data_IF_343251198428
#
_entry.id   IF_343251198428
#
_cell.length_a   1.000
_cell.length_b   1.000
_cell.length_c   1.000
_cell.angle_alpha   90.00
_cell.angle_beta   90.00
_cell.angle_gamma   90.00
#
_symmetry.space_group_name_H-M   'P 1'
#
loop_
_entity.id
_entity.type
_entity.pdbx_description
1 polymer ?
#
# COMPACT_ATOMS: atom_id res chain seq x y z
N UNK A 1 6.41 -4.84 7.02
CA UNK A 1 5.89 -4.62 8.28
C UNK A 1 5.53 -3.27 8.82
N UNK A 2 5.99 -2.51 8.04
CA UNK A 2 6.08 -0.57 8.11
C UNK A 2 5.32 -0.08 7.48
N UNK A 3 4.66 -0.43 6.37
CA UNK A 3 3.02 -0.02 4.88
C UNK A 3 1.84 -0.50 5.66
N UNK A 4 2.11 -1.72 6.31
CA UNK A 4 1.19 -2.47 7.45
C UNK A 4 0.79 -1.28 8.92
N UNK A 5 1.67 -0.62 9.06
CA UNK A 5 1.42 0.37 10.02
C UNK A 5 0.93 1.63 9.47
N UNK A 6 1.64 2.44 8.96
CA UNK A 6 1.08 3.52 8.32
C UNK A 6 -0.11 3.39 7.88
N UNK A 7 -0.78 2.67 6.96
CA UNK A 7 -1.83 2.51 6.63
C UNK A 7 -3.23 2.09 7.67
N UNK A 8 -2.74 1.32 8.74
CA UNK A 8 -2.86 1.59 9.99
C UNK A 8 -3.11 2.19 10.80
N UNK A 9 -2.52 3.53 11.17
CA UNK A 9 -2.55 4.33 11.67
C UNK A 9 -4.04 4.77 11.38
N UNK A 10 -4.55 5.70 10.35
CA UNK A 10 -5.88 5.68 9.82
C UNK A 10 -6.85 4.52 9.81
N UNK A 11 -7.73 3.87 10.87
CA UNK A 11 -8.84 2.84 10.16
C UNK A 11 -8.88 2.13 9.00
N UNK A 12 -8.46 1.67 8.79
CA UNK A 12 -7.66 1.21 7.36
C UNK A 12 -9.13 0.71 6.24
N UNK A 13 -9.98 1.64 6.54
CA UNK A 13 -11.90 1.68 6.01
C UNK A 13 -11.91 0.87 5.09
N UNK A 14 -11.45 -0.07 5.67
CA UNK A 14 -11.84 -2.05 4.79
C UNK A 14 -13.63 -1.66 4.11
N UNK A 15 -13.53 -1.90 2.96
CA UNK A 15 -14.91 -1.64 2.64
C UNK A 15 -15.81 -3.31 3.01
N UNK A 16 -16.50 -3.58 3.09
CA UNK A 16 -17.04 -4.93 3.26
C UNK A 16 -16.94 -5.79 1.98
N UNK A 17 -17.28 -5.31 0.91
CA UNK A 17 -17.05 -6.41 -0.39
C UNK A 17 -15.23 -6.59 -0.12
N UNK A 18 -14.46 -5.58 -0.22
CA UNK A 18 -13.14 -6.08 0.41
C UNK A 18 -12.93 -7.34 1.09
N UNK A 19 -13.57 -6.71 2.49
CA UNK A 19 -12.85 -7.93 3.53
C UNK A 19 -13.61 -9.42 3.13
N UNK A 20 -15.04 -9.13 2.82
CA UNK A 20 -15.49 -10.88 1.89
C UNK A 20 -14.75 -11.35 1.09
N UNK A 21 -13.81 -10.75 0.51
CA UNK A 21 -13.39 -11.08 -0.46
C UNK A 21 -12.06 -11.67 -0.10
N UNK A 22 -11.04 -11.00 0.73
CA UNK A 22 -9.79 -10.87 1.35
C UNK A 22 -10.11 -12.01 2.82
N UNK A 23 -11.43 -12.13 3.57
CA UNK A 23 -11.76 -12.90 4.66
C UNK A 23 -12.04 -14.75 3.92
N UNK A 24 -12.22 -14.49 2.79
CA UNK A 24 -13.45 -15.52 2.03
C UNK A 24 -14.31 -15.72 2.58
N UNK A 25 -15.39 -15.09 3.22
CA UNK A 25 -16.40 -14.93 4.03
C UNK A 25 -17.08 -13.96 3.68
N UNK A 26 -18.08 -14.56 3.24
CA UNK A 26 -19.50 -13.49 2.64
C UNK A 26 -20.49 -12.75 3.63
N UNK A 27 -20.40 -13.27 5.47
CA UNK A 27 -21.23 -12.77 6.31
C UNK A 27 -20.17 -11.23 6.26
N UNK A 28 -19.08 -10.88 6.24
CA UNK A 28 -18.54 -9.49 6.16
C UNK A 28 -19.30 -8.52 5.39
N UNK A 29 -20.18 -8.95 4.22
CA UNK A 29 -20.92 -8.30 3.96
C UNK A 29 -22.25 -7.74 4.67
N UNK A 30 -22.66 -8.91 5.94
CA UNK A 30 -24.53 -8.73 6.43
C UNK A 30 -23.42 -8.80 8.18
N UNK A 31 -23.65 -10.25 7.94
CA UNK A 31 -23.97 -10.32 9.83
C UNK A 31 -22.42 -10.17 10.49
N UNK A 32 -21.78 -10.23 9.77
CA UNK A 32 -20.03 -9.51 10.76
C UNK A 32 -19.41 -8.30 10.09
N UNK A 33 -20.40 -7.80 9.68
CA UNK A 33 -20.15 -6.35 9.11
C UNK A 33 -18.98 -5.39 10.34
N UNK A 34 -20.18 -5.49 11.23
CA UNK A 34 -19.43 -4.61 12.37
C UNK A 34 -18.43 -5.38 13.32
N UNK A 35 -17.73 -6.44 12.77
CA UNK A 35 -16.39 -6.92 12.88
C UNK A 35 -15.09 -6.28 12.35
N UNK A 36 -15.59 -5.45 10.98
CA UNK A 36 -14.76 -4.56 10.57
C UNK A 36 -14.29 -2.90 11.29
N UNK A 37 -14.63 -2.89 12.89
CA UNK A 37 -14.96 -1.74 13.63
C UNK A 37 -14.15 -2.31 14.69
N UNK A 38 -13.84 -3.63 14.46
CA UNK A 38 -12.73 -4.24 16.00
C UNK A 38 -11.33 -3.87 14.96
N UNK A 39 -10.38 -3.33 15.91
CA UNK A 39 -9.21 -2.93 15.19
C UNK A 39 -8.04 -4.43 14.70
N UNK A 40 -7.97 -4.89 15.49
CA UNK A 40 -6.90 -5.90 15.27
C UNK A 40 -8.04 -7.11 14.23
N UNK A 41 -9.29 -7.22 13.68
CA UNK A 41 -9.77 -7.72 12.61
C UNK A 41 -9.46 -7.10 11.12
N UNK A 42 -9.82 -5.18 11.56
CA UNK A 42 -9.46 -4.63 10.58
C UNK A 42 -7.57 -4.34 9.85
N UNK A 43 -7.29 -4.83 11.33
CA UNK A 43 -6.26 -4.62 10.87
C UNK A 43 -5.23 -5.81 9.73
N UNK A 44 -5.86 -7.29 10.78
CA UNK A 44 -5.25 -8.15 9.98
C UNK A 44 -5.86 -8.34 8.93
N UNK A 45 -7.38 -7.65 8.36
CA UNK A 45 -7.71 -8.03 6.73
C UNK A 45 -6.86 -7.02 5.70
N UNK A 46 -6.48 -5.87 6.63
CA UNK A 46 -6.09 -5.10 5.65
C UNK A 46 -4.62 -5.45 5.37
N UNK A 47 -3.77 -6.11 6.27
CA UNK A 47 -2.55 -6.58 5.85
C UNK A 47 -2.37 -7.49 4.81
N UNK A 48 -3.55 -8.73 5.32
CA UNK A 48 -3.98 -9.55 3.70
C UNK A 48 -3.85 -9.04 2.73
N UNK A 49 -4.97 -7.57 2.45
CA UNK A 49 -5.04 -7.19 1.10
C UNK A 49 -3.65 -6.49 0.36
N UNK A 50 -3.28 -5.58 1.44
CA UNK A 50 -1.99 -5.10 0.83
C UNK A 50 -0.73 -6.39 0.16
N UNK A 51 -1.28 -7.59 1.00
CA UNK A 51 -0.14 -9.19 0.63
C UNK A 51 -0.40 -9.42 -0.93
N UNK A 52 -1.99 -9.24 -0.83
CA UNK A 52 -2.93 -9.74 -2.22
C UNK A 52 -2.40 -8.65 -3.29
N UNK A 53 -2.45 -7.15 -2.89
CA UNK A 53 -1.79 -6.41 -3.89
C UNK A 53 -1.13 -6.50 -4.37
N UNK A 54 0.59 -6.41 -3.50
CA UNK A 54 1.44 -6.69 -4.11
C UNK A 54 1.92 -7.85 -4.94
N UNK A 55 1.67 -9.14 -4.48
CA UNK A 55 1.31 -10.10 -5.60
C UNK A 55 1.12 -9.99 -6.72
N UNK A 56 -0.42 -9.26 -7.28
CA UNK A 56 -0.82 -8.79 -8.12
C UNK A 56 -0.27 -8.59 -9.32
N UNK A 57 -0.66 -9.56 -10.29
CA UNK A 57 0.52 -9.22 -11.61
C UNK A 57 0.00 -7.93 -12.01
N UNK A 58 -0.57 -6.88 -12.15
CA UNK A 58 -0.84 -5.68 -12.45
C UNK A 58 0.01 -4.81 -11.73
N UNK A 59 0.56 -5.02 -10.44
CA UNK A 59 1.20 -4.44 -9.41
C UNK A 59 2.82 -4.86 -9.22
N UNK A 60 2.89 -5.70 -9.65
CA UNK A 60 4.33 -6.79 -9.34
C UNK A 60 5.21 -6.25 -8.44
N UNK A 61 4.87 -5.67 -7.36
CA UNK A 61 5.80 -5.01 -5.63
C UNK A 61 5.46 -3.81 -6.16
N UNK A 62 4.80 -2.85 -7.32
CA UNK A 62 5.32 -1.29 -6.73
C UNK A 62 4.26 -1.06 -6.33
N UNK A 63 5.07 0.13 -5.47
CA UNK A 63 4.38 0.93 -4.20
C UNK A 63 3.24 1.74 -4.26
N UNK A 64 3.89 2.86 -6.23
CA UNK A 64 2.30 3.41 -6.11
C UNK A 64 1.39 2.96 -6.24
N UNK A 65 1.59 1.82 -7.64
CA UNK A 65 0.26 0.62 -8.19
C UNK A 65 0.00 0.39 -6.65
N UNK A 66 0.42 -0.07 -6.26
CA UNK A 66 -0.66 -1.23 -4.84
C UNK A 66 -1.20 0.08 -4.18
N UNK A 67 -0.38 1.39 -3.51
CA UNK A 67 -1.69 2.29 -2.77
C UNK A 67 -2.85 2.99 -3.73
N UNK A 68 -2.49 3.25 -5.60
CA UNK A 68 -3.46 3.50 -5.86
C UNK A 68 -4.72 2.13 -6.33
N UNK A 69 -4.51 1.03 -6.36
CA UNK A 69 -5.40 -0.17 -5.81
C UNK A 69 -5.81 0.06 -4.68
N UNK A 70 -4.93 0.17 -3.78
CA UNK A 70 -5.90 0.05 -2.63
C UNK A 70 -7.22 0.86 -2.39
N UNK A 71 -6.75 2.48 -2.83
CA UNK A 71 -7.81 3.13 -2.60
C UNK A 71 -9.26 3.07 -4.30
N UNK A 72 -8.34 3.15 -5.19
CA UNK A 72 -9.13 3.48 -6.76
C UNK A 72 -9.69 1.38 -6.62
N UNK A 73 -9.11 0.57 -6.48
CA UNK A 73 -9.62 -0.91 -6.71
C UNK A 73 -8.76 -1.33 -7.75
N UNK A 74 -8.32 -2.68 -7.98
CA UNK A 74 -7.68 -2.93 -9.20
C UNK A 74 -8.34 -2.80 -10.20
N UNK A 75 -9.09 -2.60 -10.59
CA UNK A 75 -9.82 -2.59 -11.64
C UNK A 75 -9.75 -1.35 -12.27
N UNK A 76 -9.96 -0.31 -11.63
CA UNK A 76 -9.53 0.89 -11.95
C UNK A 76 -8.22 1.10 -12.24
N UNK A 77 -7.32 0.84 -11.78
CA UNK A 77 -5.88 0.69 -11.45
C UNK A 77 -5.65 0.08 -13.10
N UNK A 78 -6.43 -1.02 -13.41
CA UNK A 78 -6.07 -1.42 -14.90
C UNK A 78 -6.67 -1.04 -16.21
N UNK A 79 -7.87 -0.19 -16.15
CA UNK A 79 -8.35 0.93 -16.66
C UNK A 79 -7.41 2.18 -16.49
N UNK A 80 -7.10 3.16 -15.72
CA UNK A 80 -6.20 3.52 -16.14
C UNK A 80 -4.95 3.60 -16.42
N UNK A 81 -3.82 2.50 -16.05
CA UNK A 81 -2.87 1.92 -16.77
C UNK A 81 -3.25 1.95 -18.68
N UNK A 82 -4.31 1.87 -19.43
CA UNK A 82 -4.55 1.60 -20.77
C UNK A 82 -4.58 3.05 -21.03
N UNK A 83 -5.32 3.54 -20.44
CA UNK A 83 -5.65 5.09 -20.34
C UNK A 83 -4.68 6.10 -20.84
N UNK A 84 -3.99 6.10 -20.06
CA UNK A 84 -2.81 7.42 -19.17
C UNK A 84 -1.74 6.85 -19.94
N UNK A 85 -1.27 8.08 -20.90
CA UNK A 85 0.61 7.88 -21.26
C UNK A 85 1.38 8.31 -20.05
N UNK A 86 1.68 7.62 -19.86
CA UNK A 86 2.89 8.38 -18.37
C UNK A 86 4.44 8.45 -18.79
N UNK A 87 4.64 7.62 -20.26
CA UNK A 87 5.60 7.04 -20.91
C UNK A 87 6.95 6.77 -19.53
N UNK A 88 6.06 5.59 -18.77
CA UNK A 88 6.90 5.09 -17.77
C UNK A 88 7.46 5.51 -16.55
N UNK A 89 6.70 7.07 -16.56
CA UNK A 89 7.26 8.08 -15.69
C UNK A 89 6.30 7.76 -14.69
N UNK A 90 7.17 7.35 -13.31
CA UNK A 90 6.46 7.30 -12.15
C UNK A 90 5.79 8.22 -11.56
N UNK A 91 6.21 9.60 -11.59
CA UNK A 91 5.53 10.82 -11.14
C UNK A 91 4.69 11.16 -12.05
N UNK A 92 4.43 11.51 -13.20
CA UNK A 92 3.43 11.71 -14.35
C UNK A 92 2.41 10.53 -13.94
N UNK A 93 2.91 9.27 -13.80
CA UNK A 93 1.56 7.84 -13.18
C UNK A 93 0.77 8.83 -12.69
N UNK A 94 1.33 9.20 -11.37
CA UNK A 94 0.32 9.81 -10.13
C UNK A 94 -0.39 10.98 -10.71
N UNK A 95 0.56 11.90 -11.26
CA UNK A 95 -0.58 12.80 -11.08
C UNK A 95 -1.65 13.11 -12.99
N UNK A 96 -1.54 11.81 -13.12
CA UNK A 96 -2.42 11.29 -15.00
C UNK A 96 -3.44 10.44 -13.93
N UNK A 97 -3.23 9.81 -13.05
CA UNK A 97 -4.58 9.57 -11.84
C UNK A 97 -5.79 9.92 -12.59
N UNK A 98 -6.96 9.40 -12.45
CA UNK A 98 -8.19 10.51 -13.59
C UNK A 98 -9.01 10.76 -11.78
N UNK A 99 -9.02 10.00 -10.94
CA UNK A 99 -9.58 10.09 -9.56
C UNK A 99 -8.72 10.98 -8.72
N UNK A 100 -9.25 12.34 -8.57
CA UNK A 100 -8.55 13.32 -7.65
C UNK A 100 -8.27 12.69 -6.18
N UNK A 101 -9.72 12.34 -5.69
CA UNK A 101 -9.38 11.53 -4.85
C UNK A 101 -8.37 10.37 -4.25
N UNK A 102 -7.98 9.42 -5.38
CA UNK A 102 -7.08 8.19 -5.39
C UNK A 102 -6.07 9.18 -5.65
N UNK A 103 -5.72 9.84 -6.43
CA UNK A 103 -4.34 11.24 -6.51
C UNK A 103 -3.78 11.11 -5.17
N UNK A 104 -4.67 12.24 -4.16
CA UNK A 104 -4.37 12.59 -3.21
C UNK A 104 -4.35 11.44 -2.14
N UNK A 105 -4.76 10.55 -2.27
CA UNK A 105 -4.58 9.53 -1.04
C UNK A 105 -3.26 9.10 -1.33
N UNK A 106 -2.67 9.07 -2.75
CA UNK A 106 -1.45 8.13 -3.27
C UNK A 106 -0.24 9.09 -2.41
N UNK A 107 -0.48 10.44 -2.69
CA UNK A 107 0.46 11.32 -2.65
C UNK A 107 0.66 11.42 -0.88
N UNK A 108 -0.27 11.32 -0.20
CA UNK A 108 -0.24 11.36 1.52
C UNK A 108 -0.15 9.99 1.78
N UNK A 109 -0.18 8.82 1.26
CA UNK A 109 0.25 7.95 2.14
C UNK A 109 1.43 7.60 2.11
N UNK A 110 2.20 7.48 0.74
CA UNK A 110 3.64 7.33 0.62
C UNK A 110 4.33 8.59 0.84
N UNK A 111 3.98 9.87 0.95
CA UNK A 111 4.72 10.75 1.67
C UNK A 111 4.86 10.46 2.80
N UNK A 112 3.96 9.83 3.86
CA UNK A 112 3.73 9.33 5.37
C UNK A 112 4.45 7.84 5.41
N UNK A 113 4.48 7.07 4.56
CA UNK A 113 5.76 6.38 4.50
C UNK A 113 6.98 6.48 4.56
N UNK A 114 7.15 7.16 3.74
CA UNK A 114 8.39 7.72 3.89
C UNK A 114 9.15 8.55 5.38
N UNK A 115 8.50 9.35 5.55
CA UNK A 115 8.23 10.34 6.63
C UNK A 115 8.36 8.98 8.22
N UNK A 116 7.65 8.65 7.89
CA UNK A 116 7.72 7.41 9.24
C UNK A 116 9.24 6.06 9.07
N UNK A 117 9.30 5.84 8.07
CA UNK A 117 10.66 5.03 7.52
C UNK A 117 11.85 5.71 8.03
N UNK A 118 11.82 7.13 7.86
CA UNK A 118 13.22 7.77 8.15
C UNK A 118 13.32 8.18 9.75
N UNK A 119 11.73 8.78 10.25
CA UNK A 119 12.02 8.23 11.59
C UNK A 119 12.33 7.97 12.74
N UNK A 120 11.86 6.40 12.10
CA UNK A 120 12.55 4.93 12.39
C UNK A 120 13.79 4.34 12.51
N UNK A 121 14.72 5.57 11.50
CA UNK A 121 15.92 4.48 11.00
C UNK A 121 15.80 3.62 9.90
N UNK A 122 14.87 3.77 9.53
CA UNK A 122 14.60 2.54 8.32
C UNK A 122 14.62 3.10 6.73
N UNK A 123 15.84 2.05 6.24
CA UNK A 123 15.72 2.15 4.73
C UNK A 123 14.69 3.17 4.48
N UNK A 124 14.73 4.26 2.94
CA UNK A 124 14.14 4.85 2.12
C UNK A 124 14.42 4.53 0.98
N UNK A 125 15.08 3.51 0.28
CA UNK A 125 15.37 3.37 -0.86
C UNK A 125 14.25 3.25 -1.99
N UNK A 126 13.13 3.07 -1.29
CA UNK A 126 11.69 3.67 -2.29
C UNK A 126 11.84 5.07 -2.80
N UNK A 127 12.30 5.70 -1.81
CA UNK A 127 12.46 7.30 -2.03
C UNK A 127 13.33 7.66 -3.14
N UNK A 128 14.05 7.05 -2.89
CA UNK A 128 15.31 7.04 -3.69
C UNK A 128 15.18 6.49 -5.36
N UNK A 129 14.48 5.52 -5.49
CA UNK A 129 14.21 5.04 -6.72
C UNK A 129 13.24 6.13 -7.36
N UNK A 130 12.25 6.55 -6.64
CA UNK A 130 11.04 7.66 -7.14
C UNK A 130 12.12 8.93 -7.41
N UNK A 131 12.93 8.92 -6.66
CA UNK A 131 13.59 10.91 -6.91
C UNK A 131 14.72 10.33 -7.72
N UNK A 132 14.97 8.73 -8.21
CA UNK A 132 15.98 8.72 -9.24
C UNK A 132 14.93 8.29 -10.99
N UNK A 133 13.86 8.38 -10.81
CA UNK A 133 12.99 8.71 -11.96
C UNK A 133 12.60 6.68 -12.16
N UNK A 134 12.94 5.99 -11.23
CA UNK A 134 12.55 4.36 -10.87
C UNK A 134 11.58 4.19 -9.89
N UNK A 135 10.79 3.12 -10.70
CA UNK A 135 9.55 2.47 -10.11
C UNK A 135 9.33 2.39 -8.80
N UNK A 136 9.07 2.52 -7.41
CA UNK A 136 9.80 2.01 -6.03
C UNK A 136 9.17 0.91 -5.65
N UNK A 137 9.90 -0.44 -5.86
CA UNK A 137 9.28 -1.46 -5.61
C UNK A 137 9.87 -1.50 -4.26
N UNK A 138 8.45 -2.03 -3.51
CA UNK A 138 8.19 -2.27 -2.14
C UNK A 138 8.76 -3.70 -2.07
N UNK A 139 10.09 -4.03 -1.64
CA UNK A 139 10.57 -5.22 -0.46
C UNK A 139 10.18 -5.36 0.65
N UNK A 140 9.31 -6.29 0.92
CA UNK A 140 9.15 -6.44 2.40
C UNK A 140 10.95 -6.37 2.81
N UNK A 141 11.05 -5.96 3.03
CA UNK A 141 12.54 -5.79 3.87
C UNK A 141 12.81 -6.54 5.30
N UNK A 142 13.47 -7.23 5.04
CA UNK A 142 14.52 -8.25 5.79
C UNK A 142 14.94 -6.44 6.13
N UNK A 143 14.99 -6.76 7.86
CA UNK A 143 15.42 -5.83 8.53
C UNK A 143 16.79 -5.92 7.70
N UNK A 144 18.08 -4.77 7.39
CA UNK A 144 19.00 -4.83 7.22
C UNK A 144 20.05 -5.83 7.79
N UNK A 145 21.07 -6.57 7.55
CA UNK A 145 21.44 -7.31 8.52
C UNK A 145 22.36 -6.52 9.31
N UNK A 146 23.06 -5.36 9.11
CA UNK A 146 23.43 -4.15 10.18
C UNK A 146 22.65 -3.62 11.08
N UNK A 147 21.22 -3.79 10.82
CA UNK A 147 20.45 -3.46 12.08
C UNK A 147 20.17 -4.58 12.87
N UNK A 148 19.96 -6.10 12.39
CA UNK A 148 20.07 -7.18 13.05
C UNK A 148 21.08 -7.03 14.42
N UNK A 149 22.34 -7.06 13.68
CA UNK A 149 23.38 -6.58 14.49
C UNK A 149 23.83 -5.96 15.66
N UNK A 150 23.18 -4.41 15.63
CA UNK A 150 23.07 -3.66 16.29
C UNK A 150 21.99 -3.88 17.53
N UNK A 151 21.06 -4.39 17.21
CA UNK A 151 20.26 -4.95 18.16
C UNK A 151 20.55 -6.27 18.67
N UNK A 152 21.23 -6.86 18.56
CA UNK A 152 22.04 -7.62 19.24
C UNK A 152 23.62 -7.87 20.41
N UNK A 153 23.66 -6.61 20.12
CA UNK A 153 24.86 -6.00 21.64
C UNK A 153 24.37 -5.04 21.87
N UNK A 154 22.76 -4.68 22.80
CA UNK A 154 22.01 -4.49 23.57
C UNK A 154 21.67 -5.19 24.72
#
# INVERSE_FOLDING_TARGET
>A
MFLKVVMSATFLQLMPGTASFVARDRRFRSSKRKALFDPETNITLGQRYIDILLTNKLIKGDLLRMVTAWNGGPGNLNKWNRKVKHGDDPLLFIESIPSRETRIFVERVVTNYWVYRDRFLQSTNTLKELASGNWPIYSSERLDPVQLAAESEK
#
